data_IF_537030161332
#
_entry.id   IF_537030161332
#
_cell.length_a   1.000
_cell.length_b   1.000
_cell.length_c   1.000
_cell.angle_alpha   90.00
_cell.angle_beta   90.00
_cell.angle_gamma   90.00
#
_symmetry.space_group_name_H-M   'P 1'
#
loop_
_entity.id
_entity.type
_entity.pdbx_description
1 polymer ?
#
# COMPACT_ATOMS: atom_id res chain seq x y z
N UNK A 1 -16.36 -8.17 -9.49
CA UNK A 1 -15.34 -9.19 -9.03
C UNK A 1 -15.57 -10.93 -9.85
N UNK A 2 -14.42 -11.28 -9.94
CA UNK A 2 -14.62 -12.78 -10.96
C UNK A 2 -13.61 -14.04 -10.07
N UNK A 3 -14.62 -14.22 -9.28
CA UNK A 3 -14.12 -15.13 -7.99
C UNK A 3 -13.99 -16.28 -8.56
N UNK A 4 -12.89 -17.50 -8.68
CA UNK A 4 -12.64 -18.48 -9.84
C UNK A 4 -13.43 -19.71 -8.36
N UNK A 5 -14.19 -20.37 -9.38
CA UNK A 5 -14.45 -21.86 -8.05
C UNK A 5 -13.35 -22.88 -8.22
N UNK A 6 -13.02 -22.97 -7.23
CA UNK A 6 -11.53 -24.42 -6.94
C UNK A 6 -13.10 -24.68 -6.04
N UNK A 7 -12.55 -26.17 -6.46
CA UNK A 7 -13.19 -27.01 -6.42
C UNK A 7 -13.87 -27.41 -4.30
N UNK A 8 -13.67 -25.93 -4.02
CA UNK A 8 -13.58 -26.00 -1.66
C UNK A 8 -15.48 -25.00 -1.85
N UNK A 9 -15.98 -26.09 -0.94
CA UNK A 9 -17.33 -25.57 -0.65
C UNK A 9 -17.99 -24.50 -1.00
N UNK A 10 -18.98 -24.42 -2.08
CA UNK A 10 -19.70 -23.54 -2.78
C UNK A 10 -20.38 -22.55 -1.70
N UNK A 11 -20.80 -23.48 -0.51
CA UNK A 11 -21.03 -22.42 0.16
C UNK A 11 -20.50 -21.62 1.14
N UNK A 12 -19.24 -21.88 1.32
CA UNK A 12 -18.28 -20.38 1.79
C UNK A 12 -17.63 -19.47 1.06
N UNK A 13 -17.86 -19.78 -0.09
CA UNK A 13 -17.90 -19.10 -1.54
C UNK A 13 -18.85 -17.73 -1.44
N UNK A 14 -19.71 -18.54 -1.48
CA UNK A 14 -21.22 -17.97 -1.66
C UNK A 14 -21.02 -16.59 -0.07
N UNK A 15 -20.95 -17.32 1.34
CA UNK A 15 -20.77 -16.31 2.40
C UNK A 15 -20.00 -15.18 2.00
N UNK A 16 -18.24 -15.70 1.65
CA UNK A 16 -17.53 -14.81 1.37
C UNK A 16 -17.91 -13.62 0.43
N UNK A 17 -18.35 -13.71 -0.77
CA UNK A 17 -19.00 -13.47 -1.50
C UNK A 17 -20.13 -12.04 -1.29
N UNK A 18 -20.87 -12.62 -0.17
CA UNK A 18 -21.93 -12.16 0.51
C UNK A 18 -20.97 -11.25 1.63
N UNK A 19 -20.51 -12.08 1.87
CA UNK A 19 -19.97 -10.22 3.05
C UNK A 19 -18.93 -9.24 2.10
N UNK A 20 -18.07 -9.76 1.43
CA UNK A 20 -17.72 -9.01 0.55
C UNK A 20 -18.76 -7.31 0.06
N UNK A 21 -19.83 -7.67 -0.38
CA UNK A 21 -21.21 -6.78 -1.02
C UNK A 21 -21.15 -6.45 -0.01
N UNK A 22 -21.68 -6.56 1.37
CA UNK A 22 -22.29 -5.96 2.82
C UNK A 22 -20.51 -4.61 2.73
N UNK A 23 -19.73 -5.19 2.26
CA UNK A 23 -18.95 -4.40 3.04
C UNK A 23 -18.61 -3.08 1.80
N UNK A 24 -18.53 -3.44 0.58
CA UNK A 24 -19.16 -2.69 -0.85
C UNK A 24 -19.84 -1.84 -0.62
N UNK A 25 -21.26 -2.17 0.47
CA UNK A 25 -22.78 -1.54 0.66
C UNK A 25 -22.95 -0.47 1.75
N UNK A 26 -21.90 -0.47 2.76
CA UNK A 26 -21.44 0.02 3.85
C UNK A 26 -22.18 -0.30 4.85
N UNK A 27 -22.87 -2.16 5.00
CA UNK A 27 -23.91 -2.57 5.46
C UNK A 27 -23.23 -3.71 6.21
N UNK A 28 -21.80 -4.23 6.17
CA UNK A 28 -21.27 -4.99 6.87
C UNK A 28 -20.54 -4.69 8.45
N UNK A 29 -21.20 -3.26 8.67
CA UNK A 29 -20.87 -2.62 10.30
C UNK A 29 -21.85 -3.19 10.99
N UNK A 30 -21.46 -3.84 12.26
CA UNK A 30 -22.22 -3.49 13.30
C UNK A 30 -21.97 -1.91 14.30
N UNK A 31 -22.77 -1.66 14.98
CA UNK A 31 -22.55 -0.67 15.71
C UNK A 31 -22.22 -1.03 17.46
N UNK A 32 -21.23 -0.24 17.50
CA UNK A 32 -21.21 -0.95 19.03
C UNK A 32 -20.54 0.85 19.44
N UNK A 33 -21.04 1.04 20.16
CA UNK A 33 -21.11 2.32 20.76
C UNK A 33 -21.53 3.33 20.22
N UNK A 34 -22.34 3.48 19.33
CA UNK A 34 -22.28 3.78 17.82
C UNK A 34 -21.62 4.22 16.72
N UNK A 35 -20.86 3.48 16.68
CA UNK A 35 -19.11 3.68 15.55
C UNK A 35 -19.32 2.46 15.14
N UNK A 36 -19.68 2.40 13.37
CA UNK A 36 -19.41 1.36 12.26
C UNK A 36 -18.43 0.31 12.86
N UNK A 37 -18.29 -1.26 13.46
CA UNK A 37 -17.45 -2.35 13.14
C UNK A 37 -17.83 -2.98 12.21
N UNK A 38 -16.13 -3.36 11.33
CA UNK A 38 -16.40 -4.50 10.68
C UNK A 38 -15.50 -5.26 10.74
N UNK A 39 -15.91 -6.83 11.15
CA UNK A 39 -15.34 -8.08 11.49
C UNK A 39 -14.43 -8.84 10.18
N UNK A 40 -13.43 -9.01 10.86
CA UNK A 40 -12.79 -9.86 9.63
C UNK A 40 -12.89 -11.36 9.92
N UNK A 41 -13.28 -11.86 9.00
CA UNK A 41 -12.91 -13.43 9.06
C UNK A 41 -11.92 -14.06 9.20
N UNK A 42 -11.84 -14.96 10.50
CA UNK A 42 -10.69 -15.67 10.68
C UNK A 42 -9.80 -16.01 9.80
N UNK A 43 -10.57 -17.06 8.91
CA UNK A 43 -9.34 -17.64 7.68
C UNK A 43 -8.89 -16.91 7.27
N UNK A 44 -9.17 -15.33 7.18
CA UNK A 44 -7.97 -14.35 6.14
C UNK A 44 -7.44 -13.78 6.88
N UNK A 45 -7.53 -13.75 8.53
CA UNK A 45 -6.80 -12.75 9.60
C UNK A 45 -5.82 -13.41 9.86
N UNK A 46 -4.22 -12.83 9.94
CA UNK A 46 -3.08 -12.65 10.40
C UNK A 46 -3.06 -12.49 11.84
N UNK A 47 -3.06 -13.70 12.73
CA UNK A 47 -3.27 -13.66 14.41
C UNK A 47 -2.32 -12.25 14.53
N UNK A 48 -2.21 -11.30 15.10
CA UNK A 48 -1.31 -9.83 15.64
C UNK A 48 -0.39 -11.12 16.77
N UNK A 49 0.95 -10.37 16.71
CA UNK A 49 1.68 -10.99 17.33
C UNK A 49 3.56 -10.03 16.79
N UNK A 50 4.20 -10.38 17.55
CA UNK A 50 5.44 -9.50 17.23
C UNK A 50 5.88 -9.93 15.53
N UNK A 51 5.81 -10.77 15.13
CA UNK A 51 6.13 -11.40 14.01
C UNK A 51 5.56 -11.30 13.01
N UNK A 52 3.71 -10.42 13.04
CA UNK A 52 2.60 -10.67 12.43
C UNK A 52 2.68 -10.39 10.66
N UNK A 53 3.83 -8.62 10.83
CA UNK A 53 4.21 -8.37 9.59
C UNK A 53 5.17 -9.26 8.60
N UNK A 54 6.05 -10.37 9.45
CA UNK A 54 6.78 -11.09 8.66
C UNK A 54 5.83 -12.24 7.98
N UNK A 55 4.43 -13.13 8.73
CA UNK A 55 4.01 -14.02 8.72
C UNK A 55 3.46 -13.51 7.86
N UNK A 56 2.79 -12.32 7.23
CA UNK A 56 2.30 -11.74 5.75
C UNK A 56 2.72 -11.47 4.75
N UNK A 57 4.47 -10.91 4.85
CA UNK A 57 5.14 -10.95 4.27
C UNK A 57 5.74 -12.62 3.45
N UNK A 58 5.89 -13.59 4.49
CA UNK A 58 6.01 -14.79 4.27
C UNK A 58 4.59 -15.62 3.16
N UNK A 59 3.56 -15.45 3.70
CA UNK A 59 2.10 -15.17 3.24
C UNK A 59 2.52 -14.67 1.67
N UNK A 60 2.71 -13.67 1.44
CA UNK A 60 2.77 -13.06 0.29
C UNK A 60 3.66 -13.00 -0.63
N UNK A 61 4.48 -13.51 0.18
CA UNK A 61 6.51 -13.90 -0.78
C UNK A 61 6.91 -15.09 -0.23
N UNK A 62 6.47 -16.27 -0.13
CA UNK A 62 7.12 -17.35 -0.03
C UNK A 62 8.41 -18.03 0.06
N UNK A 63 8.79 -18.56 0.72
CA UNK A 63 10.89 -18.62 -0.05
C UNK A 63 11.23 -18.05 -0.82
N UNK A 64 11.32 -15.90 -0.41
CA UNK A 64 11.25 -15.20 -1.08
C UNK A 64 13.16 -15.13 -1.40
N UNK A 65 13.31 -15.70 -0.78
CA UNK A 65 15.33 -15.83 -1.21
C UNK A 65 15.65 -16.82 -1.54
N UNK A 66 15.02 -18.12 -1.55
CA UNK A 66 15.30 -18.89 -2.73
C UNK A 66 14.65 -18.62 -4.29
N UNK A 67 13.65 -18.02 -4.25
CA UNK A 67 13.13 -17.87 -5.46
C UNK A 67 13.05 -16.45 -5.80
N UNK A 68 14.09 -15.41 -5.55
CA UNK A 68 15.02 -14.21 -6.01
C UNK A 68 15.67 -14.07 -7.21
N UNK A 69 15.69 -15.41 -8.09
CA UNK A 69 15.93 -15.80 -9.19
C UNK A 69 14.83 -16.06 -10.28
N UNK A 70 14.04 -16.42 -9.62
CA UNK A 70 13.00 -16.97 -10.81
C UNK A 70 12.27 -16.18 -11.46
N UNK A 71 12.18 -15.78 -12.55
CA UNK A 71 11.86 -15.02 -13.69
C UNK A 71 10.03 -14.79 -13.02
N UNK A 72 9.22 -14.03 -13.34
CA UNK A 72 7.86 -13.46 -12.98
C UNK A 72 7.74 -13.82 -11.09
N UNK A 73 8.50 -14.21 -10.68
CA UNK A 73 8.01 -14.36 -9.26
C UNK A 73 7.29 -13.61 -8.33
N UNK A 74 8.03 -12.13 -8.11
CA UNK A 74 6.84 -11.15 -7.98
C UNK A 74 6.08 -10.29 -8.75
N UNK A 75 5.63 -11.35 -9.56
CA UNK A 75 4.44 -10.80 -10.45
C UNK A 75 3.17 -11.39 -9.53
N UNK A 76 2.14 -10.30 -9.87
CA UNK A 76 0.83 -10.17 -10.00
C UNK A 76 0.53 -10.86 -8.20
N UNK A 77 1.84 -10.00 -7.44
CA UNK A 77 1.59 -10.09 -5.87
C UNK A 77 2.19 -9.18 -5.06
N UNK A 78 1.26 -8.50 -4.48
CA UNK A 78 1.34 -6.86 -3.15
C UNK A 78 1.07 -7.22 -2.32
N UNK A 79 1.68 -6.41 -1.53
CA UNK A 79 1.07 -5.94 -0.03
C UNK A 79 0.67 -4.87 0.01
N UNK A 80 -0.91 -4.22 0.00
CA UNK A 80 -1.81 -3.48 -0.08
C UNK A 80 -2.01 -2.61 1.49
N UNK A 81 -1.63 -1.40 1.59
CA UNK A 81 -1.33 -0.56 2.52
C UNK A 81 -2.34 0.89 2.27
N UNK A 82 -2.98 1.49 3.47
CA UNK A 82 -3.82 2.41 3.23
C UNK A 82 -2.58 3.34 3.02
N UNK A 83 -1.67 3.94 3.53
CA UNK A 83 -0.83 5.09 3.24
C UNK A 83 0.59 4.82 2.90
N UNK A 84 0.92 5.70 2.35
CA UNK A 84 2.50 6.32 1.36
C UNK A 84 3.55 5.13 2.63
N UNK A 85 3.32 5.56 4.15
CA UNK A 85 4.04 5.69 5.16
C UNK A 85 4.40 3.93 5.37
N UNK A 86 3.26 3.65 5.34
CA UNK A 86 3.15 1.76 5.55
C UNK A 86 3.33 1.04 4.43
N UNK A 87 3.17 1.78 3.10
CA UNK A 87 3.86 1.16 1.50
C UNK A 87 5.33 1.23 2.06
N UNK A 88 5.95 2.33 2.08
CA UNK A 88 7.44 2.91 2.46
C UNK A 88 7.93 1.83 3.69
N UNK A 89 7.37 1.71 4.54
CA UNK A 89 8.16 0.55 5.89
C UNK A 89 7.98 -0.64 5.09
N UNK A 90 6.89 -1.03 4.60
CA UNK A 90 7.27 -2.53 4.22
C UNK A 90 7.81 -2.58 3.11
N UNK A 91 8.22 -2.08 2.24
CA UNK A 91 9.34 -1.78 1.23
C UNK A 91 10.54 -2.03 1.52
N UNK A 92 10.94 -0.88 2.57
CA UNK A 92 11.97 -1.00 3.61
C UNK A 92 12.69 -2.17 3.99
N UNK A 93 11.37 -2.67 4.61
CA UNK A 93 11.56 -4.17 5.46
C UNK A 93 12.10 -4.91 4.70
N UNK A 94 11.32 -5.09 3.64
CA UNK A 94 11.49 -6.16 2.62
C UNK A 94 12.81 -5.79 1.88
N UNK A 95 13.39 -4.56 1.43
CA UNK A 95 14.77 -4.23 0.81
C UNK A 95 15.87 -4.40 1.64
N UNK A 96 15.97 -4.23 2.77
CA UNK A 96 17.08 -5.13 4.19
C UNK A 96 17.28 -6.19 4.31
N UNK A 97 16.05 -6.90 4.33
CA UNK A 97 16.29 -8.41 4.25
C UNK A 97 16.92 -9.12 3.08
N UNK A 98 16.90 -8.16 1.62
CA UNK A 98 17.22 -9.07 0.71
C UNK A 98 19.54 -8.96 0.85
N UNK A 99 19.86 -10.21 0.88
CA UNK A 99 21.19 -9.97 0.79
C UNK A 99 21.99 -9.48 -0.38
N UNK A 100 21.95 -8.99 -0.77
CA UNK A 100 22.24 -8.30 -2.08
C UNK A 100 22.89 -6.89 -2.19
N UNK A 101 24.24 -6.36 -2.96
CA UNK A 101 24.94 -5.15 -2.85
C UNK A 101 23.90 -4.22 -3.24
N UNK A 102 23.62 -3.27 -2.66
CA UNK A 102 22.49 -2.07 -3.04
C UNK A 102 23.63 -1.05 -3.62
N UNK A 103 22.88 -0.39 -4.35
CA UNK A 103 22.86 0.83 -4.65
C UNK A 103 21.79 2.18 -4.60
N UNK A 104 22.37 3.04 -3.69
CA UNK A 104 21.41 4.18 -3.27
C UNK A 104 21.36 5.31 -4.54
N UNK A 105 20.57 6.37 -5.10
CA UNK A 105 20.42 7.05 -5.68
C UNK A 105 19.06 8.23 -4.67
N UNK A 106 19.87 9.11 -4.52
CA UNK A 106 19.25 10.55 -3.79
C UNK A 106 18.82 11.09 -5.32
N UNK A 107 17.88 11.74 -4.84
CA UNK A 107 16.87 12.64 -5.92
C UNK A 107 17.74 14.00 -5.89
N UNK A 108 17.04 14.93 -6.55
CA UNK A 108 17.44 16.03 -6.70
C UNK A 108 16.40 17.22 -6.63
N UNK A 109 16.28 18.35 -5.36
CA UNK A 109 14.96 18.82 -5.38
C UNK A 109 15.09 20.23 -5.16
N UNK A 110 14.54 20.90 -5.85
CA UNK A 110 14.22 22.24 -5.87
C UNK A 110 12.99 22.84 -5.92
N UNK A 111 13.24 24.15 -4.99
CA UNK A 111 11.88 24.99 -5.05
C UNK A 111 11.60 25.69 -5.99
N UNK A 112 10.14 25.33 -6.52
CA UNK A 112 9.89 26.55 -7.91
C UNK A 112 9.94 27.82 -7.24
N UNK A 113 10.16 28.71 -7.90
CA UNK A 113 9.97 30.36 -7.39
C UNK A 113 8.79 30.83 -8.54
N UNK A 114 7.85 31.26 -7.89
CA UNK A 114 6.82 31.81 -9.09
C UNK A 114 7.28 33.86 -9.00
N UNK A 115 6.79 34.18 -9.91
CA UNK A 115 7.04 35.52 -10.63
C UNK A 115 6.60 36.33 -9.29
N UNK A 116 7.81 37.11 -8.81
CA UNK A 116 6.63 38.03 -7.66
C UNK A 116 7.53 37.73 -6.14
N UNK A 117 7.68 36.81 -5.42
CA UNK A 117 8.02 36.42 -4.49
C UNK A 117 9.23 35.09 -3.81
N UNK A 118 10.41 35.92 -4.78
CA UNK A 118 11.10 35.28 -5.30
C UNK A 118 12.25 34.99 -3.74
N UNK A 119 12.69 35.89 -2.83
CA UNK A 119 13.56 35.96 -1.72
C UNK A 119 13.24 34.81 -0.69
N UNK A 120 11.85 35.20 -0.17
CA UNK A 120 11.42 35.09 0.99
C UNK A 120 11.20 33.64 1.04
N UNK A 121 10.68 32.40 0.11
CA UNK A 121 10.16 31.34 -0.05
C UNK A 121 11.34 30.23 -0.50
N UNK A 122 12.21 30.58 -0.59
CA UNK A 122 13.74 29.92 -1.22
C UNK A 122 14.28 29.86 0.70
N UNK A 123 14.43 31.06 1.29
CA UNK A 123 15.11 30.43 2.54
C UNK A 123 14.07 29.99 3.61
N UNK A 124 12.79 29.88 3.51
CA UNK A 124 11.94 29.23 4.58
C UNK A 124 12.17 27.74 4.27
N UNK A 125 12.56 27.16 3.24
CA UNK A 125 12.26 25.85 3.18
C UNK A 125 14.16 25.12 2.66
N UNK A 126 14.37 24.26 3.66
CA UNK A 126 15.40 24.01 3.48
C UNK A 126 16.05 22.69 2.68
N UNK A 127 16.69 22.06 2.00
CA UNK A 127 16.81 20.61 1.26
C UNK A 127 16.21 19.80 2.22
N UNK A 128 16.44 19.11 3.27
CA UNK A 128 16.11 18.74 4.35
C UNK A 128 14.65 18.41 4.55
N UNK A 129 13.58 19.70 4.66
CA UNK A 129 12.27 19.83 4.49
C UNK A 129 11.76 19.22 3.05
N UNK A 130 12.43 19.84 1.54
CA UNK A 130 11.52 19.14 0.60
C UNK A 130 12.53 17.60 0.65
N UNK A 131 13.12 16.78 0.73
CA UNK A 131 14.04 15.69 0.39
C UNK A 131 12.60 14.83 1.87
N UNK A 132 12.07 15.24 2.82
CA UNK A 132 11.29 14.84 3.64
C UNK A 132 9.93 14.84 2.98
N UNK A 133 9.22 15.52 2.14
CA UNK A 133 8.01 15.16 1.68
C UNK A 133 7.93 14.11 0.62
N UNK A 134 7.21 13.35 1.09
CA UNK A 134 6.46 11.80 -0.01
C UNK A 134 5.04 12.16 -0.02
N UNK A 135 4.38 12.27 -1.20
CA UNK A 135 3.38 11.69 -1.72
C UNK A 135 2.89 11.22 -2.95
N UNK A 136 1.31 11.02 -3.31
CA UNK A 136 1.37 10.36 -4.74
C UNK A 136 2.08 11.05 -6.09
N UNK A 137 2.27 10.18 -6.35
CA UNK A 137 2.89 10.33 -7.77
C UNK A 137 4.62 10.98 -7.97
N UNK A 138 4.98 10.83 -6.81
CA UNK A 138 6.42 11.68 -6.78
C UNK A 138 7.43 10.13 -6.40
N UNK A 139 8.23 9.82 -6.89
CA UNK A 139 9.41 8.96 -6.59
C UNK A 139 10.03 9.50 -4.92
N UNK A 140 10.23 8.53 -3.63
CA UNK A 140 10.95 8.75 -2.84
C UNK A 140 12.40 9.87 -3.01
N UNK A 141 12.76 10.71 -2.07
CA UNK A 141 14.54 11.38 -2.20
C UNK A 141 15.35 10.15 -2.48
N UNK A 142 15.20 8.98 -1.47
CA UNK A 142 16.15 8.14 -0.78
C UNK A 142 15.65 6.70 -1.65
N UNK A 143 15.98 6.59 -3.18
CA UNK A 143 15.75 5.35 -3.77
C UNK A 143 17.38 4.02 -3.76
N UNK A 144 16.38 3.53 -2.64
CA UNK A 144 17.44 1.75 -2.45
C UNK A 144 16.70 0.73 -4.04
N UNK A 145 18.26 0.37 -4.59
CA UNK A 145 18.06 -0.48 -5.40
C UNK A 145 19.22 -1.44 -5.53
N UNK A 146 18.67 -3.05 -5.27
CA UNK A 146 19.36 -4.16 -5.09
C UNK A 146 19.76 -4.47 -5.98
N UNK A 147 21.53 -5.47 -6.54
CA UNK A 147 21.43 -5.99 -7.89
C UNK A 147 20.36 -7.14 -8.23
N UNK A 148 19.88 -7.19 -9.35
CA UNK A 148 18.91 -8.41 -9.84
C UNK A 148 19.40 -9.27 -10.82
N UNK A 149 18.61 -10.38 -10.91
CA UNK A 149 19.16 -11.40 -11.83
C UNK A 149 19.85 -11.30 -13.46
N UNK A 150 19.26 -9.78 -13.86
CA UNK A 150 19.45 -9.84 -14.78
C UNK A 150 21.10 -8.50 -15.26
N UNK A 151 21.78 -8.87 -14.24
CA UNK A 151 23.03 -7.73 -13.98
C UNK A 151 23.77 -7.91 -15.64
N UNK A 152 24.43 -6.95 -15.68
CA UNK A 152 24.62 -7.22 -17.00
C UNK A 152 24.01 -6.71 -18.27
N UNK A 153 22.92 -6.80 -17.89
CA UNK A 153 21.83 -6.35 -18.96
C UNK A 153 21.46 -4.80 -19.05
N UNK A 154 21.65 -4.20 -19.95
CA UNK A 154 22.14 -2.78 -20.51
C UNK A 154 20.27 -2.02 -20.63
N UNK A 155 19.81 -1.34 -19.39
CA UNK A 155 18.74 -0.66 -19.54
C UNK A 155 18.74 0.89 -19.26
N UNK A 156 18.09 1.52 -20.40
CA UNK A 156 18.54 3.02 -19.53
C UNK A 156 16.63 3.40 -19.50
N UNK A 157 16.77 4.06 -18.07
CA UNK A 157 15.72 4.71 -17.57
C UNK A 157 16.29 6.24 -17.08
N UNK A 158 15.72 7.08 -17.83
CA UNK A 158 15.67 8.71 -17.77
C UNK A 158 15.65 9.05 -16.57
N UNK A 159 15.92 9.75 -15.41
CA UNK A 159 15.41 11.15 -14.71
C UNK A 159 14.99 11.86 -15.39
N UNK A 160 13.10 11.68 -14.26
CA UNK A 160 12.51 12.70 -14.74
C UNK A 160 12.67 14.24 -13.79
N UNK A 161 11.78 14.81 -13.90
CA UNK A 161 11.55 16.19 -13.27
C UNK A 161 10.31 16.26 -13.48
N UNK A 162 9.57 15.86 -11.71
CA UNK A 162 8.73 15.65 -11.29
C UNK A 162 8.10 16.89 -10.13
N UNK A 163 6.93 17.64 -10.31
CA UNK A 163 6.70 18.48 -9.56
C UNK A 163 5.03 17.84 -9.43
N UNK A 164 5.07 18.19 -7.93
CA UNK A 164 3.83 17.37 -7.28
C UNK A 164 2.74 17.75 -7.18
N UNK A 165 1.53 17.99 -8.21
CA UNK A 165 0.59 17.98 -8.47
C UNK A 165 -0.30 18.34 -6.75
N UNK A 166 0.07 18.81 -5.79
CA UNK A 166 -0.47 18.69 -4.28
C UNK A 166 -0.97 20.05 -3.64
N UNK A 167 -2.17 20.88 -3.68
CA UNK A 167 -2.53 21.90 -3.48
C UNK A 167 -1.99 22.19 -1.77
N UNK A 168 -1.86 20.72 -1.04
CA UNK A 168 -1.92 21.24 0.09
C UNK A 168 -0.35 21.14 0.76
N UNK A 169 0.54 20.89 -0.47
CA UNK A 169 1.82 21.21 0.01
C UNK A 169 2.26 22.95 0.54
N UNK A 170 2.61 22.91 1.73
CA UNK A 170 3.22 24.43 1.92
C UNK A 170 3.97 25.12 0.37
N UNK A 171 5.10 24.42 -0.09
CA UNK A 171 6.01 25.17 -1.41
C UNK A 171 5.59 24.33 -2.43
N UNK A 172 5.46 24.49 -3.79
CA UNK A 172 6.15 24.22 -4.82
C UNK A 172 7.43 23.79 -5.32
N UNK A 173 7.19 22.85 -5.52
CA UNK A 173 8.96 22.13 -5.71
C UNK A 173 9.07 21.28 -6.51
N UNK A 174 10.42 21.07 -7.35
CA UNK A 174 10.18 20.13 -8.43
C UNK A 174 11.48 18.88 -7.52
N UNK A 175 11.40 17.61 -7.96
CA UNK A 175 12.19 16.59 -7.73
C UNK A 175 12.75 15.80 -8.81
N UNK A 176 13.83 16.01 -8.95
CA UNK A 176 14.49 15.12 -10.33
C UNK A 176 15.05 13.65 -9.71
N UNK A 177 14.63 12.83 -10.06
CA UNK A 177 14.37 11.38 -9.98
C UNK A 177 14.09 10.42 -10.70
N UNK A 178 14.54 9.44 -10.90
CA UNK A 178 14.01 7.76 -11.28
C UNK A 178 12.70 7.67 -11.60
N UNK A 179 11.94 7.23 -12.05
CA UNK A 179 10.84 7.54 -12.16
C UNK A 179 10.14 5.82 -12.12
N UNK A 180 10.98 5.33 -10.99
CA UNK A 180 10.72 4.19 -10.24
C UNK A 180 10.52 3.98 -8.80
N UNK A 181 9.52 2.98 -8.27
CA UNK A 181 9.63 3.19 -6.83
C UNK A 181 9.53 1.29 -6.84
N UNK A 182 9.98 1.17 -4.99
CA UNK A 182 10.07 -0.59 -4.79
C UNK A 182 8.49 -0.35 -5.08
N UNK A 183 8.34 -1.67 -5.23
CA UNK A 183 6.63 -2.40 -5.23
C UNK A 183 6.30 -4.24 -5.03
N UNK A 184 6.90 -4.11 -4.08
CA UNK A 184 6.72 -5.45 -2.63
C UNK A 184 5.28 -4.98 -1.98
N UNK A 185 5.25 -3.57 -1.79
CA UNK A 185 3.40 -3.39 -1.19
C UNK A 185 3.59 -1.92 -2.06
N UNK A 186 1.98 -1.61 -2.31
CA UNK A 186 1.65 -0.30 -2.90
C UNK A 186 0.41 0.12 -2.01
N UNK A 187 -0.04 1.40 -2.40
CA UNK A 187 -1.38 1.92 -1.78
C UNK A 187 -2.47 1.22 -2.10
N UNK A 188 -3.86 1.12 -1.17
CA UNK A 188 -4.97 0.64 -1.78
C UNK A 188 -5.50 1.25 -3.19
N UNK A 189 -5.27 2.43 -2.99
CA UNK A 189 -5.45 3.15 -4.19
C UNK A 189 -5.13 3.14 -5.55
N UNK A 190 -3.66 2.11 -5.52
CA UNK A 190 -2.96 2.15 -6.90
C UNK A 190 -3.16 0.87 -7.28
N UNK A 191 -3.69 0.34 -6.57
CA UNK A 191 -4.17 -1.39 -6.45
C UNK A 191 -5.55 -1.34 -7.36
N UNK A 192 -6.34 0.22 -7.61
CA UNK A 192 -7.47 -0.25 -8.12
C UNK A 192 -7.27 -0.34 -9.54
N UNK A 193 -8.07 -0.93 -10.27
CA UNK A 193 -7.95 -1.78 -11.60
C UNK A 193 -7.22 -2.79 -11.82
N UNK A 194 -6.14 -2.97 -10.86
CA UNK A 194 -5.48 -4.02 -10.87
C UNK A 194 -6.12 -5.61 -10.60
N UNK A 195 -5.96 -6.75 -11.38
CA UNK A 195 -6.07 -7.92 -10.44
C UNK A 195 -4.55 -8.79 -10.56
N UNK A 196 -4.91 -9.40 -8.94
CA UNK A 196 -3.17 -9.85 -8.18
C UNK A 196 -3.78 -11.31 -8.41
N UNK A 197 -2.74 -12.02 -7.88
CA UNK A 197 -3.10 -14.01 -7.74
C UNK A 197 -2.95 -14.03 -6.63
N UNK A 198 -1.69 -13.05 -5.46
CA UNK A 198 -1.92 -12.91 -4.11
C UNK A 198 -1.84 -11.60 -3.45
N UNK A 199 -2.69 -11.34 -2.72
CA UNK A 199 -2.51 -10.42 -1.72
C UNK A 199 -2.31 -10.55 -0.35
N UNK A 200 -1.68 -9.54 0.54
CA UNK A 200 -1.46 -9.55 1.77
C UNK A 200 -2.38 -7.74 2.08
N UNK A 201 -3.26 -7.57 3.00
CA UNK A 201 -3.32 -6.26 3.42
C UNK A 201 -2.74 -5.97 4.67
N UNK A 202 -1.90 -4.96 4.67
CA UNK A 202 -1.28 -4.29 6.28
C UNK A 202 -2.35 -3.17 6.30
N UNK A 203 -3.15 -3.34 7.51
CA UNK A 203 -3.86 -2.49 8.20
C UNK A 203 -3.21 -1.90 9.51
N UNK A 204 -2.35 -1.25 9.62
CA UNK A 204 -1.80 -1.18 10.85
C UNK A 204 -2.12 0.00 12.12
N UNK A 205 -4.18 0.85 11.37
CA UNK A 205 -4.83 1.78 11.82
C UNK A 205 -6.13 1.85 10.88
N UNK A 206 -6.95 1.82 11.53
CA UNK A 206 -8.10 1.36 11.15
C UNK A 206 -8.33 3.01 10.18
N UNK A 207 -7.88 2.93 9.22
CA UNK A 207 -7.95 4.11 7.92
C UNK A 207 -8.46 4.10 6.46
N UNK A 208 -9.88 4.39 7.05
CA UNK A 208 -10.82 3.80 5.68
C UNK A 208 -11.45 4.90 5.18
N UNK A 209 -11.58 5.47 3.90
CA UNK A 209 -12.60 6.08 3.25
C UNK A 209 -13.48 5.25 2.77
N UNK A 210 -14.95 5.50 2.80
CA UNK A 210 -15.92 4.55 2.34
C UNK A 210 -15.44 3.78 0.61
N UNK A 211 -15.47 2.54 0.73
CA UNK A 211 -15.07 1.53 -0.33
C UNK A 211 -13.72 0.97 -0.29
N UNK A 212 -12.59 1.66 0.14
CA UNK A 212 -11.40 1.25 0.22
C UNK A 212 -11.03 -0.45 0.65
N UNK A 213 -11.89 -0.48 1.94
CA UNK A 213 -11.34 -1.98 2.32
C UNK A 213 -12.34 -2.47 1.36
N UNK A 214 -13.14 -2.67 0.80
CA UNK A 214 -13.64 -3.59 -0.69
C UNK A 214 -12.78 -3.27 -1.69
N UNK A 215 -12.38 -2.15 -1.91
CA UNK A 215 -10.82 -2.07 -3.24
C UNK A 215 -10.11 -3.06 -3.00
N UNK A 216 -9.15 -3.04 -1.74
CA UNK A 216 -8.37 -3.90 -1.20
C UNK A 216 -9.07 -5.47 -1.19
N UNK A 217 -9.60 -6.32 -0.62
CA UNK A 217 -10.52 -6.98 -0.49
C UNK A 217 -10.84 -8.02 -2.08
N UNK A 218 -11.03 -6.95 -2.98
CA UNK A 218 -11.66 -7.34 -4.55
C UNK A 218 -10.46 -7.66 -5.39
N UNK A 219 -9.29 -7.63 -4.83
CA UNK A 219 -7.86 -7.44 -5.66
C UNK A 219 -7.46 -8.72 -6.23
N UNK A 220 -8.15 -9.98 -5.33
CA UNK A 220 -7.78 -11.04 -5.83
C UNK A 220 -9.09 -12.17 -6.02
N UNK A 221 -8.78 -13.06 -6.76
CA UNK A 221 -9.84 -13.80 -7.38
C UNK A 221 -10.28 -15.33 -6.57
N UNK A 222 -9.63 -15.40 -5.63
CA UNK A 222 -9.22 -16.55 -4.61
C UNK A 222 -9.07 -16.07 -3.01
N UNK A 223 -10.50 -16.82 -1.94
CA UNK A 223 -9.89 -15.82 -0.43
C UNK A 223 -8.87 -16.43 0.35
N UNK A 224 -8.29 -17.97 -0.55
CA UNK A 224 -7.19 -18.72 -0.07
C UNK A 224 -6.17 -17.93 -0.39
N UNK A 225 -5.74 -16.77 -1.66
CA UNK A 225 -4.74 -16.04 -1.85
C UNK A 225 -4.82 -14.61 -1.09
N UNK A 226 -5.65 -14.45 -0.02
CA UNK A 226 -5.85 -13.00 0.75
C UNK A 226 -5.75 -13.37 1.72
N UNK A 227 -5.15 -12.58 2.72
CA UNK A 227 -4.51 -12.21 4.20
C UNK A 227 -5.00 -10.92 4.57
N UNK A 228 -5.33 -10.98 5.63
CA UNK A 228 -5.39 -9.44 6.24
C UNK A 228 -4.47 -8.89 7.73
N UNK A 229 -3.70 -8.02 7.83
CA UNK A 229 -2.71 -8.17 9.36
C UNK A 229 -4.18 -6.88 9.62
N UNK A 230 -4.47 -6.97 11.06
CA UNK A 230 -5.06 -5.61 11.44
C UNK A 230 -3.49 -5.86 12.80
N UNK A 231 -3.66 -4.55 13.41
CA UNK A 231 -1.80 -4.37 14.30
C UNK A 231 -2.22 -2.99 15.22
N UNK A 232 -3.41 -2.36 15.24
CA UNK A 232 -3.80 -1.30 16.27
C UNK A 232 -5.06 -1.38 16.28
N UNK A 233 -5.58 -1.86 17.76
CA UNK A 233 -7.05 -2.46 17.89
C UNK A 233 -7.37 -0.96 18.63
N UNK A 234 -6.46 -0.48 19.27
CA UNK A 234 -7.11 0.58 20.58
C UNK A 234 -7.85 -0.68 21.55
N UNK A 235 -8.88 -0.25 21.68
CA UNK A 235 -9.92 -0.46 22.44
C UNK A 235 -10.89 -1.90 21.97
N UNK A 236 -10.44 -2.54 21.16
CA UNK A 236 -10.66 -3.31 20.15
C UNK A 236 -10.67 -4.72 19.95
N UNK A 237 -11.45 -5.69 19.77
CA UNK A 237 -11.26 -7.57 19.46
C UNK A 237 -10.35 -7.45 18.34
N UNK A 238 -9.60 -8.59 18.81
CA UNK A 238 -8.41 -8.59 17.39
C UNK A 238 -9.00 -9.36 16.09
N UNK A 239 -9.99 -9.22 16.32
CA UNK A 239 -10.26 -9.32 14.19
C UNK A 239 -11.41 -8.42 13.68
N UNK A 240 -11.72 -6.89 14.73
CA UNK A 240 -12.21 -6.73 14.07
C UNK A 240 -11.72 -4.71 14.05
N UNK A 241 -11.87 -3.64 13.13
CA UNK A 241 -11.77 -2.91 12.73
C UNK A 241 -12.41 -1.76 12.67
N UNK A 242 -12.61 -0.37 13.21
CA UNK A 242 -13.32 0.39 12.87
C UNK A 242 -13.72 0.46 11.37
N UNK A 243 -15.04 1.03 10.85
CA UNK A 243 -15.25 1.11 9.58
C UNK A 243 -15.63 3.01 9.66
N UNK A 244 -14.69 3.56 8.84
CA UNK A 244 -14.80 5.14 8.75
C UNK A 244 -15.51 5.85 7.38
N UNK A 245 -17.11 5.42 8.33
CA UNK A 245 -17.63 5.76 7.13
C UNK A 245 -18.62 7.36 6.99
N UNK A 246 -17.83 8.37 6.37
CA UNK A 246 -18.74 9.82 6.85
C UNK A 246 -19.75 9.33 5.66
N UNK A 247 -21.38 9.45 6.47
CA UNK A 247 -22.46 9.35 6.29
C UNK A 247 -22.82 10.94 5.49
N UNK A 248 -22.55 11.91 6.29
CA UNK A 248 -22.31 12.97 6.12
C UNK A 248 -22.46 13.64 4.38
N UNK A 249 -20.90 12.42 3.95
CA UNK A 249 -20.94 13.08 2.28
C UNK A 249 -21.90 12.81 1.44
N UNK A 250 -22.62 11.96 1.86
CA UNK A 250 -23.95 11.19 1.28
C UNK A 250 -25.33 11.85 1.50
N UNK A 251 -25.32 12.60 2.08
CA UNK A 251 -27.19 13.50 2.44
C UNK A 251 -27.08 14.62 1.97
N UNK A 252 -25.80 15.05 1.26
CA UNK A 252 -25.54 16.28 0.50
C UNK A 252 -25.42 15.61 -1.00
N UNK A 253 -25.48 14.67 -1.47
CA UNK A 253 -26.10 14.71 -2.97
C UNK A 253 -27.48 13.80 -3.59
#
# INVERSE_FOLDING_TARGET
MRLSLGENNIQELRNFAQWLLKISDGLASDTTDGEPIIYIPSNILIKNSETALDDLIDFVYPDMLSNLSIENYFKDKAILAPTLDCVTNVNNKMTTGLPRQERVYLSSDFVCAEEGNMEFEIDAFSLEILNGINCSGLPPHKLVLKVGNKAGSIVLIPRLNLIPNNETLPVRFQRRQFPIIMSFAMTINKSQGQTLLKVGIYLPRPVFTHGQLYVALSRVTSKDDLRVLLQDHGHLEDNCMMNVVYREVFESL
#
